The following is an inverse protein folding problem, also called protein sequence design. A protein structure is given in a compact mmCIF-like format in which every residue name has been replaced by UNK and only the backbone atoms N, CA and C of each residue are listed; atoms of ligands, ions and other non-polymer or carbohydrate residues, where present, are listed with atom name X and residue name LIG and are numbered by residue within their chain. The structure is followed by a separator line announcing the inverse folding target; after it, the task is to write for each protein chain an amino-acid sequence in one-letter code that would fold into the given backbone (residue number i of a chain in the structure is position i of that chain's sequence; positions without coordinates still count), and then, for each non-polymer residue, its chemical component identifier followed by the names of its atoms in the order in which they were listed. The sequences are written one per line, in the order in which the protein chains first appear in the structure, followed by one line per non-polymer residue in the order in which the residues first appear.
data_IF_553533409170
#
_entry.id   IF_553533409170
#
_cell.length_a   1.000
_cell.length_b   1.000
_cell.length_c   1.000
_cell.angle_alpha   90.00
_cell.angle_beta   90.00
_cell.angle_gamma   90.00
#
_symmetry.space_group_name_H-M   'P 1'
#
loop_
_entity.id
_entity.type
_entity.pdbx_description
1 polymer ?
#
# COMPACT_ATOMS: atom_id res chain seq x y z
N UNK A 1 30.95 -22.70 6.02
CA UNK A 1 30.12 -21.38 5.06
C UNK A 1 31.18 -20.90 4.00
N UNK A 2 31.01 -20.44 2.69
CA UNK A 2 31.50 -20.28 1.94
C UNK A 2 31.83 -18.59 1.94
N UNK A 3 32.48 -18.13 2.15
CA UNK A 3 33.16 -16.51 1.83
C UNK A 3 31.60 -15.68 1.05
N UNK A 4 31.49 -16.41 -0.11
CA UNK A 4 30.30 -16.47 -1.08
C UNK A 4 28.77 -15.93 -0.16
N UNK A 5 28.40 -17.07 0.78
CA UNK A 5 26.87 -17.25 1.42
C UNK A 5 27.07 -16.07 2.33
N UNK A 6 28.15 -15.35 3.18
CA UNK A 6 27.70 -14.36 3.65
C UNK A 6 28.22 -12.94 3.27
N UNK A 7 28.35 -12.79 1.54
CA UNK A 7 28.35 -11.73 0.91
C UNK A 7 26.80 -11.39 0.04
N UNK A 8 26.26 -12.89 -0.11
CA UNK A 8 24.70 -13.13 0.05
C UNK A 8 23.53 -12.52 0.81
N UNK A 9 24.35 -13.07 1.64
CA UNK A 9 23.16 -12.78 3.39
C UNK A 9 23.16 -11.04 3.79
N UNK A 10 24.97 -10.84 3.39
CA UNK A 10 24.92 -8.97 3.33
C UNK A 10 24.15 -8.20 2.61
N UNK A 11 23.84 -8.68 1.14
CA UNK A 11 22.79 -7.51 0.41
C UNK A 11 21.63 -8.04 0.66
N UNK A 12 21.02 -9.36 1.08
CA UNK A 12 19.68 -9.42 0.90
C UNK A 12 19.17 -8.43 2.63
N UNK A 13 19.71 -8.62 3.61
CA UNK A 13 19.72 -7.52 4.64
C UNK A 13 20.02 -5.97 4.14
N UNK A 14 20.78 -5.63 3.18
CA UNK A 14 20.89 -4.42 2.44
C UNK A 14 19.65 -3.77 1.89
N UNK A 15 19.18 -5.03 0.79
CA UNK A 15 18.01 -4.66 0.29
C UNK A 15 16.59 -4.88 1.09
N UNK A 16 16.74 -5.52 2.06
CA UNK A 16 15.24 -5.58 2.93
C UNK A 16 15.33 -4.20 4.00
N UNK A 17 16.20 -3.70 4.11
CA UNK A 17 16.59 -2.47 5.41
C UNK A 17 16.05 -1.22 4.53
N UNK A 18 15.71 -1.58 3.35
CA UNK A 18 14.72 -0.04 2.36
C UNK A 18 13.61 -0.32 2.18
N UNK A 19 12.79 -1.69 2.92
CA UNK A 19 11.72 -1.53 3.09
C UNK A 19 11.01 -1.39 2.15
N UNK A 20 11.25 -2.08 0.73
CA UNK A 20 10.33 -1.68 -0.97
C UNK A 20 9.30 -2.64 -0.92
N UNK A 21 8.85 -3.62 -0.38
CA UNK A 21 8.00 -4.35 -0.49
C UNK A 21 6.42 -3.72 0.04
N UNK A 22 6.93 -3.24 1.82
CA UNK A 22 5.51 -2.50 2.29
C UNK A 22 5.44 -0.98 1.50
N UNK A 23 6.35 -0.24 1.12
CA UNK A 23 6.52 0.85 0.28
C UNK A 23 5.41 0.62 -0.72
N UNK A 24 5.93 -0.20 -1.69
CA UNK A 24 5.28 -0.49 -3.07
C UNK A 24 3.84 -1.16 -2.79
N UNK A 25 3.34 -1.60 -1.83
CA UNK A 25 1.66 -2.02 -0.69
C UNK A 25 1.40 -0.71 -1.22
N UNK A 26 1.94 -0.07 -0.22
CA UNK A 26 1.07 1.14 -0.12
C UNK A 26 0.95 2.09 -1.19
N UNK A 27 1.77 2.00 -1.71
CA UNK A 27 1.39 3.28 -3.46
C UNK A 27 0.77 2.49 -4.03
N UNK A 28 0.43 0.87 -4.54
CA UNK A 28 -0.28 0.50 -5.01
C UNK A 28 -1.97 0.65 -4.41
N UNK A 29 -1.74 0.49 -3.17
CA UNK A 29 -2.97 1.05 -2.37
C UNK A 29 -3.65 2.26 -2.79
N UNK A 30 -3.04 3.40 -2.83
CA UNK A 30 -3.15 4.86 -3.12
C UNK A 30 -3.81 4.85 -4.74
N UNK A 31 -2.79 4.18 -4.78
CA UNK A 31 -3.20 4.08 -6.52
C UNK A 31 -4.69 3.87 -7.09
N UNK A 32 -5.07 2.43 -6.30
CA UNK A 32 -6.06 1.95 -6.73
C UNK A 32 -7.20 2.75 -5.82
N UNK A 33 -7.16 3.21 -4.32
CA UNK A 33 -8.22 4.38 -4.12
C UNK A 33 -8.29 5.33 -5.11
N UNK A 34 -6.86 5.91 -5.48
CA UNK A 34 -7.49 7.44 -6.44
C UNK A 34 -8.49 7.06 -7.39
N UNK A 35 -8.06 5.62 -7.62
CA UNK A 35 -8.47 5.03 -9.53
C UNK A 35 -9.90 5.26 -8.95
N UNK A 36 -10.70 4.22 -7.99
CA UNK A 36 -11.87 3.95 -7.33
C UNK A 36 -12.41 5.54 -7.22
N UNK A 37 -12.15 6.08 -6.37
CA UNK A 37 -12.89 7.81 -5.84
C UNK A 37 -12.63 8.55 -7.60
N UNK A 38 -12.22 7.99 -8.27
CA UNK A 38 -11.70 9.30 -9.57
C UNK A 38 -12.54 8.63 -10.39
N UNK A 39 -12.87 7.42 -10.32
CA UNK A 39 -14.08 6.47 -11.12
C UNK A 39 -15.47 6.82 -10.68
N UNK A 40 -15.90 7.00 -9.28
CA UNK A 40 -17.22 7.11 -8.78
C UNK A 40 -17.28 8.56 -8.81
N UNK A 41 -16.47 9.69 -9.01
CA UNK A 41 -16.62 11.27 -9.23
C UNK A 41 -16.80 11.56 -10.54
N UNK A 42 -17.20 10.55 -11.31
CA UNK A 42 -16.80 10.67 -13.07
C UNK A 42 -18.62 10.14 -13.50
N UNK A 43 -19.41 9.27 -12.43
CA UNK A 43 -20.49 8.90 -12.66
C UNK A 43 -21.64 9.94 -12.76
N UNK A 44 -22.32 9.58 -13.96
CA UNK A 44 -23.58 10.00 -13.92
C UNK A 44 -24.22 10.38 -13.62
N UNK A 45 -24.44 9.25 -12.81
CA UNK A 45 -26.06 8.92 -11.85
C UNK A 45 -25.26 8.04 -10.47
N UNK A 46 -24.69 8.53 -9.48
CA UNK A 46 -24.10 7.47 -8.81
C UNK A 46 -25.28 6.77 -7.65
N UNK A 47 -24.68 5.72 -7.22
CA UNK A 47 -25.68 4.86 -6.65
C UNK A 47 -25.63 4.69 -5.02
N UNK A 48 -26.35 4.27 -3.76
CA UNK A 48 -25.84 4.02 -2.47
C UNK A 48 -24.85 3.12 -2.50
N UNK A 49 -25.28 1.67 -3.49
CA UNK A 49 -24.12 1.21 -2.91
C UNK A 49 -22.87 1.29 -3.54
N UNK A 50 -22.55 1.96 -4.63
CA UNK A 50 -21.38 2.45 -4.95
C UNK A 50 -20.77 3.62 -3.34
N UNK A 51 -21.59 4.20 -3.49
CA UNK A 51 -21.40 5.08 -2.25
C UNK A 51 -20.65 4.21 -1.07
N UNK A 52 -21.07 3.46 -0.98
CA UNK A 52 -20.82 2.27 0.22
C UNK A 52 -19.42 1.60 0.12
N UNK A 53 -19.42 1.18 -0.95
CA UNK A 53 -18.13 0.39 -1.46
C UNK A 53 -17.04 1.58 -1.55
N UNK A 54 -17.22 2.84 -2.04
CA UNK A 54 -16.32 3.47 -1.80
C UNK A 54 -15.57 4.05 -0.70
N UNK A 55 -16.89 4.06 -0.13
CA UNK A 55 -16.78 4.70 1.65
C UNK A 55 -15.98 3.36 2.26
N UNK A 56 -15.83 1.75 2.17
CA UNK A 56 -14.93 0.92 2.99
C UNK A 56 -13.75 1.01 2.28
N UNK A 57 -13.24 1.23 0.99
CA UNK A 57 -12.24 1.10 0.53
C UNK A 57 -11.06 2.55 1.10
N UNK A 58 -11.65 3.58 1.25
CA UNK A 58 -11.24 4.47 2.10
C UNK A 58 -10.69 4.87 3.18
N UNK A 59 -11.85 3.40 3.69
CA UNK A 59 -11.40 3.72 5.35
C UNK A 59 -10.52 2.58 5.86
N UNK A 60 -10.42 1.26 5.01
CA UNK A 60 -9.60 0.30 4.54
C UNK A 60 -7.94 0.93 4.26
N UNK A 61 -7.81 2.37 3.70
CA UNK A 61 -7.16 2.65 3.03
C UNK A 61 -5.95 3.38 4.85
N UNK A 62 -7.18 4.51 5.44
CA UNK A 62 -6.50 5.34 6.08
C UNK A 62 -5.97 4.22 7.52
N UNK A 63 -6.63 3.36 7.43
CA UNK A 63 -6.22 2.13 8.83
C UNK A 63 -4.72 1.70 7.90
N UNK A 64 -4.42 1.35 6.63
CA UNK A 64 -3.38 0.32 6.24
C UNK A 64 -2.05 1.66 6.34
N UNK A 65 -2.70 2.70 5.63
CA UNK A 65 -1.49 4.10 5.87
C UNK A 65 -1.03 4.33 7.66
N UNK A 66 -2.60 4.25 8.52
CA UNK A 66 -2.14 4.68 9.45
C UNK A 66 -0.74 3.38 10.63
N UNK A 67 -1.02 2.22 9.85
CA UNK A 67 -0.40 1.34 10.58
C UNK A 67 1.31 1.07 9.39
N UNK A 68 1.28 1.81 8.25
CA UNK A 68 2.19 1.78 7.89
C UNK A 68 3.38 2.92 8.37
N UNK A 69 3.10 4.25 8.70
CA UNK A 69 3.38 5.48 9.67
C UNK A 69 3.30 5.01 11.41
N UNK A 70 2.82 4.46 11.86
CA UNK A 70 3.03 3.95 13.11
C UNK A 70 3.81 3.19 13.03
N UNK A 71 4.74 2.56 12.62
CA UNK A 71 5.43 1.78 13.03
C UNK A 71 7.02 2.47 12.61
N UNK A 72 7.18 3.33 13.29
CA UNK A 72 7.90 5.12 13.73
C UNK A 72 8.64 4.66 15.44
N UNK A 73 7.99 3.79 15.89
CA UNK A 73 8.45 3.90 17.44
C UNK A 73 9.86 2.97 17.57
#
# INVERSE_FOLDING_TARGET
MTKFTEVLEAWSHAIDSFKIIPRLLILLYMYLTYSCVFWYMGLEAPSLEQSGMVSVITSAQAVALGLFLGKSG
#
